data_IF_577541723176
#
_entry.id   IF_577541723176
#
_cell.length_a   1.000
_cell.length_b   1.000
_cell.length_c   1.000
_cell.angle_alpha   90.00
_cell.angle_beta   90.00
_cell.angle_gamma   90.00
#
_symmetry.space_group_name_H-M   'P 1'
#
loop_
_entity.id
_entity.type
_entity.pdbx_description
1 polymer ?
#
# COMPACT_ATOMS: atom_id res chain seq x y z
N UNK A 1 -2.15 23.05 0.03
CA UNK A 1 -0.38 22.64 0.50
C UNK A 1 -0.20 22.22 -0.77
N UNK A 2 1.01 21.85 -1.20
CA UNK A 2 1.38 21.46 -2.59
C UNK A 2 0.93 19.98 -2.77
N UNK A 3 0.38 19.45 -3.88
CA UNK A 3 -0.16 18.00 -4.15
C UNK A 3 0.31 17.55 -5.19
N UNK A 4 0.93 16.63 -5.10
CA UNK A 4 1.57 16.05 -6.47
C UNK A 4 1.25 14.44 -6.50
N UNK A 5 1.10 14.21 -7.99
CA UNK A 5 0.96 12.54 -8.70
C UNK A 5 2.42 12.22 -8.87
N UNK A 6 2.61 11.12 -9.50
CA UNK A 6 3.71 10.64 -9.64
C UNK A 6 4.58 11.56 -10.79
N UNK A 7 3.97 11.92 -12.01
CA UNK A 7 4.28 12.75 -12.93
C UNK A 7 5.07 13.99 -12.42
N UNK A 8 4.44 14.20 -11.27
CA UNK A 8 5.03 15.67 -10.85
C UNK A 8 5.62 15.88 -9.57
N UNK A 9 5.78 14.70 -9.22
CA UNK A 9 6.02 14.74 -7.74
C UNK A 9 8.23 15.31 -7.26
N UNK A 10 8.00 15.81 -6.15
CA UNK A 10 10.11 15.85 -6.10
C UNK A 10 10.86 15.12 -6.80
N UNK A 11 11.76 15.55 -7.57
CA UNK A 11 12.83 14.38 -7.62
C UNK A 11 13.38 13.78 -6.65
N UNK A 12 13.36 13.76 -5.31
CA UNK A 12 13.79 13.34 -4.24
C UNK A 12 13.21 11.95 -3.88
N UNK A 13 11.93 12.15 -4.09
CA UNK A 13 10.92 11.04 -4.24
C UNK A 13 11.06 10.37 -5.15
N UNK A 14 11.21 10.78 -6.53
CA UNK A 14 11.21 10.04 -7.73
C UNK A 14 12.67 8.89 -7.52
N UNK A 15 13.50 9.39 -7.12
CA UNK A 15 14.69 9.04 -6.49
C UNK A 15 14.79 7.88 -6.03
N UNK A 16 13.89 8.10 -5.27
CA UNK A 16 14.14 7.42 -3.95
C UNK A 16 13.23 5.86 -4.58
N UNK A 17 12.00 6.19 -4.90
CA UNK A 17 11.17 4.93 -5.18
C UNK A 17 11.73 4.13 -6.87
N UNK A 18 12.21 4.62 -7.73
CA UNK A 18 13.54 4.22 -8.92
C UNK A 18 14.47 3.48 -8.11
N UNK A 19 15.19 3.82 -7.11
CA UNK A 19 15.89 3.49 -6.36
C UNK A 19 15.51 1.70 -5.69
N UNK A 20 14.44 1.81 -5.43
CA UNK A 20 14.07 1.02 -4.50
C UNK A 20 13.12 -0.50 -5.23
N UNK A 21 12.19 0.21 -6.68
CA UNK A 21 12.38 -0.68 -7.65
C UNK A 21 13.38 -1.25 -8.03
N UNK A 22 14.72 -0.65 -8.53
CA UNK A 22 15.89 -1.25 -8.53
C UNK A 22 16.54 -2.68 -8.03
N UNK A 23 16.32 -2.23 -7.33
CA UNK A 23 16.49 -3.28 -5.67
C UNK A 23 15.52 -4.30 -5.32
N UNK A 24 14.71 -4.09 -5.54
CA UNK A 24 13.10 -4.84 -5.59
C UNK A 24 13.76 -6.18 -6.94
N UNK A 25 13.72 -5.45 -7.87
CA UNK A 25 14.23 -6.55 -9.22
C UNK A 25 15.42 -7.13 -8.91
N UNK A 26 16.24 -6.48 -8.99
CA UNK A 26 17.95 -6.77 -8.31
C UNK A 26 17.72 -8.17 -7.51
N UNK A 27 17.17 -8.00 -6.42
CA UNK A 27 16.69 -9.16 -5.47
C UNK A 27 15.54 -10.53 -5.65
N UNK A 28 14.12 -9.92 -6.57
CA UNK A 28 13.60 -10.63 -6.59
C UNK A 28 13.90 -11.48 -8.18
N UNK A 29 14.44 -11.06 -8.97
CA UNK A 29 14.93 -11.14 -10.39
C UNK A 29 13.65 -12.06 -10.82
N UNK A 30 13.84 -12.72 -11.53
CA UNK A 30 12.87 -13.76 -12.43
C UNK A 30 11.62 -14.65 -11.51
N UNK A 31 11.38 -14.17 -9.82
CA UNK A 31 10.30 -13.93 -9.28
C UNK A 31 9.18 -12.51 -9.48
N UNK A 32 9.91 -11.95 -9.74
CA UNK A 32 9.20 -10.74 -9.86
C UNK A 32 8.46 -10.43 -11.03
N UNK A 33 6.92 -10.51 -10.40
CA UNK A 33 5.96 -9.75 -11.20
C UNK A 33 5.76 -8.86 -11.74
N UNK A 34 5.65 -7.88 -10.63
CA UNK A 34 5.00 -6.82 -11.10
C UNK A 34 5.52 -5.58 -9.84
N UNK A 35 5.78 -4.27 -9.95
CA UNK A 35 5.58 -3.20 -8.58
C UNK A 35 4.56 -2.08 -9.55
N UNK A 36 3.58 -1.71 -8.28
CA UNK A 36 2.38 -0.71 -8.24
C UNK A 36 2.45 -0.41 -7.36
N UNK A 37 2.01 0.78 -7.78
CA UNK A 37 2.05 2.51 -6.67
C UNK A 37 0.13 2.53 -7.13
N UNK A 38 -0.22 2.34 -5.45
CA UNK A 38 -1.43 2.95 -5.47
C UNK A 38 -1.15 4.72 -4.05
N UNK A 39 -2.55 4.77 -3.24
CA UNK A 39 -2.77 5.68 -2.81
C UNK A 39 -2.40 7.36 -3.51
N UNK A 40 -2.18 8.00 -2.31
CA UNK A 40 -2.19 9.49 -2.49
C UNK A 40 -0.88 10.02 -3.70
N UNK A 41 -0.13 8.96 -4.13
CA UNK A 41 1.17 10.20 -4.86
C UNK A 41 0.54 9.29 -6.78
N UNK A 42 -0.18 7.92 -6.70
CA UNK A 42 -1.11 7.84 -8.00
C UNK A 42 -1.93 8.57 -7.99
N UNK A 43 -2.97 8.89 -6.91
CA UNK A 43 -4.26 9.86 -7.23
C UNK A 43 -3.70 11.01 -7.27
N UNK A 44 -2.04 11.64 -7.14
CA UNK A 44 -2.02 13.50 -7.01
C UNK A 44 -2.52 13.97 -6.41
N UNK A 45 -2.73 13.43 -4.95
CA UNK A 45 -2.40 14.52 -4.20
C UNK A 45 -1.57 14.06 -2.93
N UNK A 46 -0.67 13.23 -3.25
CA UNK A 46 0.65 13.35 -2.54
C UNK A 46 1.25 14.41 -1.85
N UNK A 47 1.67 14.29 -0.53
CA UNK A 47 1.87 15.73 0.48
C UNK A 47 3.11 15.08 0.98
N UNK A 48 4.23 15.64 0.76
CA UNK A 48 5.81 15.12 0.75
C UNK A 48 5.97 15.52 2.22
N UNK A 49 5.00 16.00 3.26
CA UNK A 49 5.52 16.19 4.16
C UNK A 49 4.93 15.42 5.29
N UNK A 50 3.38 14.37 4.88
CA UNK A 50 2.71 13.94 5.51
C UNK A 50 2.29 12.35 5.17
N UNK A 51 2.13 11.80 3.72
CA UNK A 51 1.67 10.99 2.85
C UNK A 51 2.97 10.13 2.84
N UNK A 52 2.65 8.76 3.05
CA UNK A 52 3.67 7.54 2.80
C UNK A 52 3.36 7.46 1.14
N UNK A 53 4.32 6.67 0.12
CA UNK A 53 4.26 6.17 -0.55
C UNK A 53 3.88 4.39 -0.59
N UNK A 54 2.66 4.18 -0.74
CA UNK A 54 1.94 3.28 -0.92
C UNK A 54 2.40 2.29 -1.80
N UNK A 55 2.68 0.68 -2.07
CA UNK A 55 3.26 -0.01 -2.81
C UNK A 55 2.63 -1.42 -2.44
N UNK A 56 2.10 -2.09 -3.82
CA UNK A 56 1.95 -3.52 -4.10
C UNK A 56 3.11 -4.22 -4.92
N UNK A 57 3.84 -5.27 -4.39
CA UNK A 57 4.63 -5.78 -4.78
C UNK A 57 4.25 -7.21 -5.18
N UNK A 58 4.29 -7.90 -6.19
CA UNK A 58 3.35 -9.11 -6.45
C UNK A 58 4.85 -10.01 -7.65
N UNK A 59 4.97 -10.96 -6.41
CA UNK A 59 6.01 -12.45 -6.78
C UNK A 59 4.87 -13.62 -7.43
N UNK A 60 5.81 -14.12 -8.58
CA UNK A 60 5.18 -15.80 -8.99
C UNK A 60 5.05 -16.99 -7.69
N UNK A 61 6.05 -16.49 -6.83
CA UNK A 61 6.18 -17.54 -5.77
C UNK A 61 5.94 -17.09 -4.30
N UNK A 62 6.14 -18.16 -2.96
CA UNK A 62 6.29 -17.11 -1.83
C UNK A 62 7.98 -17.10 -1.82
N UNK A 63 7.99 -15.92 -0.67
CA UNK A 63 9.28 -15.62 -0.34
C UNK A 63 10.03 -16.94 0.61
N UNK A 64 11.31 -16.58 0.33
CA UNK A 64 12.38 -17.13 1.40
C UNK A 64 12.23 -16.32 2.22
N UNK A 65 12.68 -16.91 3.66
CA UNK A 65 12.87 -16.32 4.80
C UNK A 65 14.01 -15.31 4.68
N UNK A 66 15.07 -15.58 4.01
CA UNK A 66 16.48 -14.62 3.94
C UNK A 66 16.20 -13.61 2.67
N UNK A 67 15.25 -13.91 1.78
CA UNK A 67 14.86 -13.21 0.57
C UNK A 67 13.79 -11.90 1.13
N UNK A 68 12.77 -12.22 2.10
CA UNK A 68 12.39 -11.44 3.29
C UNK A 68 12.76 -10.36 4.36
N UNK A 69 13.91 -10.93 4.43
CA UNK A 69 14.91 -10.06 5.19
C UNK A 69 15.46 -9.31 4.64
N UNK A 70 16.52 -9.55 3.16
CA UNK A 70 17.05 -8.84 2.59
C UNK A 70 15.93 -7.75 2.03
N UNK A 71 15.18 -7.89 1.34
CA UNK A 71 13.89 -7.10 0.93
C UNK A 71 13.86 -6.11 2.27
N UNK A 72 12.94 -6.80 3.41
CA UNK A 72 13.02 -6.07 4.19
C UNK A 72 14.09 -4.77 4.73
N UNK A 73 15.79 -5.03 4.60
CA UNK A 73 16.71 -4.26 4.94
C UNK A 73 16.84 -3.18 4.12
N UNK A 74 16.40 -3.59 2.83
CA UNK A 74 16.16 -2.49 2.08
C UNK A 74 15.01 -1.32 1.68
N UNK A 75 14.37 -1.96 2.18
CA UNK A 75 12.66 -1.17 2.72
C UNK A 75 12.92 0.08 3.48
N UNK A 76 13.67 -1.03 5.08
CA UNK A 76 13.96 0.25 5.86
C UNK A 76 14.88 1.39 5.81
N UNK A 77 15.98 0.92 4.58
CA UNK A 77 17.18 1.74 3.99
C UNK A 77 16.46 3.23 3.30
N UNK A 78 15.19 2.49 2.59
CA UNK A 78 14.82 3.64 1.47
C UNK A 78 13.80 4.12 2.02
N UNK A 79 12.92 3.54 3.17
CA UNK A 79 11.94 4.34 3.75
C UNK A 79 12.40 5.90 5.00
N UNK A 80 11.84 6.85 4.46
CA UNK A 80 11.77 8.10 5.17
C UNK A 80 13.07 8.39 3.97
N UNK A 81 13.61 8.35 2.84
CA UNK A 81 14.22 8.98 2.30
C UNK A 81 13.90 9.06 1.12
N UNK A 82 13.00 10.36 1.13
CA UNK A 82 12.45 11.14 2.15
C UNK A 82 11.57 10.66 2.36
N UNK A 83 10.57 10.10 2.17
CA UNK A 83 9.35 9.78 2.48
C UNK A 83 9.17 8.26 2.63
N UNK A 84 7.74 8.20 3.73
CA UNK A 84 7.65 6.81 4.55
C UNK A 84 7.12 6.04 3.65
N UNK A 85 7.45 4.56 3.73
CA UNK A 85 6.68 3.32 2.68
C UNK A 85 5.90 2.80 3.11
N UNK A 86 4.63 2.56 2.78
CA UNK A 86 3.97 1.18 2.74
C UNK A 86 3.73 0.42 1.92
N UNK A 87 4.04 -0.72 2.07
CA UNK A 87 4.51 -2.16 1.11
C UNK A 87 4.28 -3.44 1.66
N UNK A 88 2.93 -4.03 0.48
CA UNK A 88 2.74 -5.25 0.70
C UNK A 88 2.84 -6.13 -0.63
N UNK A 89 3.88 -7.57 0.15
CA UNK A 89 4.17 -8.43 -1.57
C UNK A 89 2.94 -9.48 -0.94
N UNK A 90 2.57 -9.69 -2.48
CA UNK A 90 1.74 -10.75 -2.72
C UNK A 90 2.39 -11.84 -3.32
N UNK A 91 1.61 -13.00 -3.30
CA UNK A 91 2.19 -14.45 -4.33
C UNK A 91 0.88 -13.97 -5.59
N UNK A 92 1.11 -14.16 -6.69
CA UNK A 92 0.00 -13.87 -7.93
C UNK A 92 -0.88 -15.07 -7.75
N UNK A 93 -0.61 -16.65 -7.55
CA UNK A 93 -1.67 -17.45 -7.57
C UNK A 93 -2.45 -17.16 -5.80
N UNK A 94 -2.26 -16.49 -5.13
CA UNK A 94 -3.15 -16.17 -4.02
C UNK A 94 -3.64 -14.98 -4.20
N UNK A 95 -3.71 -13.82 -5.26
CA UNK A 95 -4.36 -12.86 -5.67
C UNK A 95 -5.50 -13.58 -6.55
N UNK A 96 -5.64 -14.30 -7.50
CA UNK A 96 -6.76 -14.84 -8.36
C UNK A 96 -6.46 -16.09 -8.28
N UNK A 97 -8.27 -16.54 -8.16
CA UNK A 97 -9.18 -16.10 -8.06
C UNK A 97 -9.28 -15.53 -7.00
N UNK A 98 -10.28 -14.03 -6.09
CA UNK A 98 -10.53 -13.49 -5.26
C UNK A 98 -10.42 -14.28 -4.35
N UNK A 99 -10.02 -13.86 -2.96
CA UNK A 99 -10.62 -14.25 -2.38
C UNK A 99 -10.06 -13.29 -0.75
N UNK A 100 -10.82 -13.21 0.69
CA UNK A 100 -11.80 -12.52 1.03
C UNK A 100 -10.95 -13.05 2.63
N UNK A 101 -10.08 -12.84 4.06
CA UNK A 101 -9.07 -11.80 3.61
C UNK A 101 -8.30 -12.02 2.57
N UNK A 102 -7.48 -11.29 1.89
CA UNK A 102 -5.91 -11.60 1.49
C UNK A 102 -4.84 -11.84 2.05
N UNK A 103 -3.76 -12.69 1.51
CA UNK A 103 -3.01 -13.03 2.34
C UNK A 103 -1.90 -12.31 2.05
N UNK A 104 -0.59 -11.74 2.34
CA UNK A 104 0.32 -11.22 2.01
C UNK A 104 1.34 -12.07 2.79
N UNK A 105 2.49 -11.87 1.59
CA UNK A 105 3.97 -12.74 2.15
C UNK A 105 4.79 -11.55 3.23
N UNK A 106 5.37 -10.51 2.90
CA UNK A 106 5.50 -9.41 3.99
C UNK A 106 5.07 -8.40 3.40
N UNK A 107 5.10 -7.37 4.74
CA UNK A 107 3.96 -6.22 4.71
C UNK A 107 5.27 -5.20 6.03
N UNK A 108 5.02 -4.20 5.18
CA UNK A 108 5.95 -2.71 5.87
C UNK A 108 4.91 -1.92 5.80
N UNK A 109 4.91 -0.80 7.06
CA UNK A 109 4.67 0.29 7.19
C UNK A 109 5.27 1.07 8.39
N UNK A 110 5.67 2.07 8.47
CA UNK A 110 5.73 2.68 9.49
C UNK A 110 5.81 2.62 10.88
N UNK A 111 4.50 1.87 10.93
CA UNK A 111 3.94 1.50 12.20
C UNK A 111 4.46 -0.05 12.92
N UNK A 112 4.88 -0.37 11.80
CA UNK A 112 5.79 -1.80 12.10
C UNK A 112 6.99 -1.67 12.49
N UNK A 113 7.78 -0.69 11.69
CA UNK A 113 9.28 -0.40 11.91
C UNK A 113 9.47 -0.70 13.48
N UNK A 114 9.11 -0.58 14.25
CA UNK A 114 9.86 -0.69 15.50
C UNK A 114 9.62 -2.57 15.80
N UNK A 115 8.62 -3.47 15.61
CA UNK A 115 8.97 -4.66 15.48
C UNK A 115 9.58 -5.27 14.59
N UNK A 116 9.95 -4.69 13.44
CA UNK A 116 10.49 -5.27 12.52
C UNK A 116 12.16 -5.23 12.95
N UNK A 117 12.42 -3.90 13.40
CA UNK A 117 13.56 -3.95 13.85
C UNK A 117 13.99 -5.25 14.94
N UNK A 118 13.01 -5.05 15.65
CA UNK A 118 13.43 -5.96 17.22
C UNK A 118 13.62 -7.25 16.69
N UNK A 119 12.45 -8.19 15.71
CA UNK A 119 12.74 -9.05 14.87
C UNK A 119 14.04 -9.44 14.12
N UNK A 120 14.23 -8.46 13.19
CA UNK A 120 15.76 -8.42 13.10
C UNK A 120 16.84 -8.78 14.05
N UNK A 121 17.03 -7.81 14.76
CA UNK A 121 17.99 -8.10 15.87
C UNK A 121 18.14 -9.23 16.86
N UNK A 122 16.71 -9.76 17.09
CA UNK A 122 16.71 -10.70 17.99
C UNK A 122 16.96 -12.00 17.32
N UNK A 123 16.88 -12.37 15.58
CA UNK A 123 16.60 -13.73 14.63
C UNK A 123 15.12 -13.77 14.84
N UNK A 124 14.00 -12.97 15.23
CA UNK A 124 12.76 -14.01 15.43
C UNK A 124 12.28 -13.69 13.63
N UNK A 125 12.78 -12.71 12.71
CA UNK A 125 12.68 -13.05 11.57
C UNK A 125 12.76 -14.04 10.78
N UNK A 126 13.43 -15.07 11.72
CA UNK A 126 13.65 -16.62 11.08
C UNK A 126 12.13 -17.20 11.02
N UNK A 127 11.52 -17.04 11.69
CA UNK A 127 10.19 -17.40 11.70
C UNK A 127 8.88 -16.56 10.78
N UNK A 128 9.44 -15.94 10.63
CA UNK A 128 8.82 -15.13 9.15
C UNK A 128 7.66 -16.09 8.09
N UNK A 129 8.38 -17.24 8.33
CA UNK A 129 7.14 -18.12 7.37
C UNK A 129 6.49 -19.33 7.81
N UNK A 130 6.66 -19.12 9.34
CA UNK A 130 5.68 -20.60 10.33
C UNK A 130 3.80 -19.56 9.71
N UNK A 131 3.84 -18.39 9.68
CA UNK A 131 2.18 -18.22 9.45
C UNK A 131 1.99 -17.19 8.61
N UNK A 132 0.98 -17.56 7.77
CA UNK A 132 0.79 -16.92 6.92
C UNK A 132 -0.20 -16.10 7.14
N UNK A 133 -0.61 -15.03 7.05
CA UNK A 133 -0.54 -13.35 7.55
C UNK A 133 -1.96 -13.08 6.63
N UNK A 134 -3.47 -12.23 6.68
CA UNK A 134 -4.06 -11.54 6.60
C UNK A 134 -4.18 -10.30 6.46
N UNK A 135 -4.57 -9.68 6.08
CA UNK A 135 -5.03 -8.11 5.68
C UNK A 135 -6.04 -7.89 4.53
N UNK A 136 -7.09 -7.40 5.54
CA UNK A 136 -8.60 -7.05 5.53
C UNK A 136 -8.62 -5.51 4.47
N UNK A 137 -7.13 -4.42 4.79
CA UNK A 137 -7.12 -3.26 4.23
C UNK A 137 -6.91 -3.44 2.80
N UNK A 138 -6.17 -4.34 2.53
CA UNK A 138 -5.65 -4.63 1.29
C UNK A 138 -6.69 -4.97 0.06
N UNK A 139 -8.08 -5.19 0.57
CA UNK A 139 -9.41 -4.85 -0.24
C UNK A 139 -9.48 -3.45 -0.92
N UNK A 140 -9.37 -2.26 -0.39
CA UNK A 140 -8.89 -1.00 -0.32
C UNK A 140 -8.24 -0.68 -1.12
N UNK A 141 -6.61 -1.57 -0.78
CA UNK A 141 -4.94 -1.06 -1.62
C UNK A 141 -5.41 -1.54 -3.20
N UNK A 142 -6.19 -2.84 -2.88
CA UNK A 142 -6.83 -3.36 -4.89
C UNK A 142 -7.76 -2.76 -5.39
N UNK A 143 -8.73 -2.13 -4.68
CA UNK A 143 -9.70 -1.33 -4.81
C UNK A 143 -9.05 0.03 -5.47
N UNK A 144 -8.46 0.46 -5.09
CA UNK A 144 -7.89 2.00 -4.98
C UNK A 144 -6.81 1.55 -6.49
N UNK A 145 -6.15 0.48 -6.33
CA UNK A 145 -4.85 0.21 -7.18
C UNK A 145 -5.72 0.17 -8.87
N UNK A 146 -6.65 -0.78 -8.84
CA UNK A 146 -7.37 -1.23 -9.85
C UNK A 146 -8.10 0.01 -10.82
N UNK A 147 -8.18 1.87 -10.16
CA UNK A 147 -8.96 2.56 -10.31
C UNK A 147 -7.95 3.17 -10.39
N UNK A 148 -7.04 3.50 -9.93
CA UNK A 148 -6.18 4.73 -9.89
C UNK A 148 -4.96 4.78 -9.77
N UNK A 149 -4.55 3.58 -9.46
CA UNK A 149 -2.89 2.89 -9.35
C UNK A 149 -2.21 2.69 -10.75
N UNK A 150 -1.08 2.54 -11.02
CA UNK A 150 -0.05 2.91 -11.49
C UNK A 150 0.82 1.81 -11.48
N UNK A 151 1.14 0.85 -12.62
CA UNK A 151 2.14 0.03 -12.71
C UNK A 151 4.14 0.84 -12.79
N UNK A 152 4.22 0.46 -11.98
CA UNK A 152 5.95 0.67 -11.89
C UNK A 152 6.65 -0.39 -12.77
N UNK A 153 6.44 -1.07 -12.64
CA UNK A 153 7.21 -2.42 -13.74
C UNK A 153 6.34 -4.00 -13.51
N UNK A 154 6.27 -4.32 -14.91
CA UNK A 154 5.90 -5.62 -14.72
C UNK A 154 4.36 -5.24 -15.48
N UNK A 155 3.42 -6.61 -15.97
CA UNK A 155 2.32 -6.48 -16.41
C UNK A 155 1.65 -5.53 -16.05
N UNK A 156 0.50 -5.16 -16.14
CA UNK A 156 -0.80 -4.60 -15.92
C UNK A 156 -1.37 -4.81 -14.89
N UNK A 157 -1.67 -3.46 -13.88
CA UNK A 157 -2.58 -4.10 -12.73
C UNK A 157 -3.39 -4.51 -12.97
N UNK A 158 -4.43 -4.36 -14.05
CA UNK A 158 -5.74 -4.77 -14.56
C UNK A 158 -5.72 -6.36 -14.47
N UNK A 159 -4.93 -6.86 -15.04
CA UNK A 159 -5.00 -8.10 -15.89
C UNK A 159 -4.08 -8.66 -14.45
N UNK A 160 -3.35 -8.28 -13.71
CA UNK A 160 -2.79 -9.11 -11.92
C UNK A 160 -3.95 -9.16 -11.07
N UNK A 161 -4.19 -7.72 -10.60
CA UNK A 161 -5.69 -7.72 -9.33
C UNK A 161 -6.74 -8.18 -10.09
N UNK A 162 -7.68 -9.10 -9.18
CA UNK A 162 -9.10 -8.90 -9.38
C UNK A 162 -9.89 -7.88 -9.23
N UNK A 163 -10.88 -8.18 -9.63
CA UNK A 163 -11.66 -7.24 -9.17
C UNK A 163 -12.53 -7.50 -7.58
N UNK A 164 -12.65 -6.69 -6.84
CA UNK A 164 -12.77 -6.56 -5.43
C UNK A 164 -14.61 -6.56 -5.44
N UNK A 165 -14.98 -7.60 -4.83
CA UNK A 165 -16.88 -7.11 -4.59
C UNK A 165 -16.59 -6.09 -3.63
N UNK A 166 -17.79 -5.25 -3.99
CA UNK A 166 -18.05 -3.88 -3.23
C UNK A 166 -18.23 -4.00 -1.96
N UNK A 167 -18.91 -5.14 -1.58
CA UNK A 167 -19.17 -5.25 -0.02
C UNK A 167 -17.81 -5.18 1.06
N UNK A 168 -16.94 -6.23 0.36
CA UNK A 168 -15.62 -6.24 1.01
C UNK A 168 -15.20 -4.68 1.19
N UNK A 169 -14.89 -3.83 0.27
CA UNK A 169 -14.06 -2.68 -0.28
C UNK A 169 -15.41 -1.37 0.73
N UNK A 170 -16.77 -2.00 0.79
CA UNK A 170 -17.50 -0.65 2.13
C UNK A 170 -17.07 -0.92 3.43
N UNK A 171 -17.03 -2.57 3.78
CA UNK A 171 -16.53 -3.29 5.00
C UNK A 171 -15.14 -1.73 5.33
N UNK A 172 -13.87 -2.32 4.63
CA UNK A 172 -12.63 -1.64 5.29
C UNK A 172 -13.13 -0.07 5.57
N UNK A 173 -13.62 0.34 4.53
CA UNK A 173 -14.02 2.10 4.70
C UNK A 173 -14.61 2.25 5.76
N UNK A 174 -15.31 1.16 5.92
CA UNK A 174 -16.26 1.82 7.01
C UNK A 174 -15.70 1.70 8.39
N UNK A 175 -14.35 0.37 8.35
CA UNK A 175 -13.83 0.66 9.28
C UNK A 175 -13.18 1.66 9.94
N UNK A 176 -12.41 2.05 8.73
CA UNK A 176 -11.30 3.32 8.77
C UNK A 176 -12.28 4.41 9.37
N UNK A 177 -12.89 4.63 9.00
CA UNK A 177 -14.26 5.60 9.20
C UNK A 177 -15.23 5.69 10.92
N UNK A 178 -15.19 4.42 11.40
CA UNK A 178 -15.13 4.24 12.72
C UNK A 178 -13.91 4.57 13.69
N UNK A 179 -12.69 4.14 12.68
CA UNK A 179 -11.65 4.44 14.10
C UNK A 179 -11.56 5.86 14.21
N UNK A 180 -11.46 6.41 12.92
CA UNK A 180 -11.09 7.86 12.28
C UNK A 180 -12.51 8.63 13.83
N UNK A 181 -13.11 8.12 13.44
CA UNK A 181 -14.80 8.60 14.70
C UNK A 181 -13.97 9.00 15.75
N UNK A 182 -13.47 7.92 16.31
CA UNK A 182 -12.88 7.85 18.09
C UNK A 182 -11.86 8.78 18.02
N UNK A 183 -11.13 9.11 17.16
CA UNK A 183 -10.40 10.23 17.32
C UNK A 183 -10.61 11.80 16.18
N UNK A 184 -11.93 11.46 16.30
CA UNK A 184 -12.79 12.81 16.03
C UNK A 184 -12.35 14.38 16.73
N UNK A 185 -12.17 14.22 17.62
CA UNK A 185 -11.58 15.22 18.72
C UNK A 185 -10.41 15.50 17.96
N UNK A 186 -9.30 14.40 18.71
CA UNK A 186 -8.03 15.50 18.24
C UNK A 186 -7.09 15.36 16.77
N UNK A 187 -8.33 14.88 15.82
CA UNK A 187 -7.94 14.54 14.27
C UNK A 187 -8.78 15.03 13.58
N UNK A 188 -9.75 16.31 13.95
CA UNK A 188 -11.12 16.02 13.26
C UNK A 188 -11.02 16.20 11.74
N UNK A 189 -10.03 16.92 11.12
CA UNK A 189 -9.43 16.88 9.57
C UNK A 189 -9.57 15.80 9.04
N UNK A 190 -8.80 14.72 9.89
CA UNK A 190 -8.92 13.25 9.35
C UNK A 190 -9.91 12.61 9.25
N UNK A 191 -10.52 12.59 10.42
CA UNK A 191 -12.20 12.29 10.46
C UNK A 191 -13.24 12.37 9.12
N UNK A 192 -13.51 14.14 9.47
CA UNK A 192 -14.22 14.71 7.94
C UNK A 192 -13.49 14.41 7.05
N UNK A 193 -12.83 14.23 6.08
CA UNK A 193 -12.01 13.76 4.93
C UNK A 193 -12.40 12.21 5.04
N UNK A 194 -11.98 11.41 5.80
CA UNK A 194 -12.45 9.94 5.73
C UNK A 194 -14.28 10.15 5.85
N UNK A 195 -15.16 10.94 6.59
CA UNK A 195 -16.47 10.79 6.27
C UNK A 195 -17.18 10.96 4.95
N UNK A 196 -16.10 11.83 4.26
CA UNK A 196 -16.40 12.54 2.87
C UNK A 196 -16.04 11.33 1.62
N UNK A 197 -15.28 10.60 1.58
CA UNK A 197 -14.70 9.44 1.07
C UNK A 197 -16.11 8.39 1.06
N UNK A 198 -16.24 8.35 2.40
CA UNK A 198 -16.74 7.38 2.91
C UNK A 198 -18.24 7.42 2.12
N UNK A 199 -18.81 8.43 2.03
CA UNK A 199 -20.31 9.19 1.85
C UNK A 199 -19.91 8.81 0.51
N UNK A 200 -19.19 9.50 -0.55
CA UNK A 200 -18.86 10.05 -1.75
C UNK A 200 -19.56 8.18 -3.08
N UNK A 201 -18.41 6.77 -1.74
CA UNK A 201 -18.32 5.59 -2.23
C UNK A 201 -19.79 5.38 -2.22
N UNK A 202 -20.46 5.06 -0.92
CA UNK A 202 -21.87 4.72 -0.64
C UNK A 202 -23.37 5.47 -1.76
N UNK A 203 -22.94 6.84 -1.93
CA UNK A 203 -23.61 7.41 -2.90
C UNK A 203 -23.59 7.34 -4.20
N UNK A 204 -22.54 6.74 -4.87
CA UNK A 204 -21.96 7.32 -5.79
C UNK A 204 -21.23 5.95 -6.59
N UNK A 205 -20.32 4.87 -5.79
CA UNK A 205 -19.09 4.30 -6.09
C UNK A 205 -18.28 5.11 -6.47
N UNK A 206 -18.28 6.27 -6.13
CA UNK A 206 -17.10 7.25 -6.53
C UNK A 206 -16.02 6.96 -5.69
N UNK A 207 -14.18 6.61 -6.24
CA UNK A 207 -13.22 6.59 -5.28
C UNK A 207 -12.49 7.74 -5.26
N UNK A 208 -12.65 8.92 -4.47
CA UNK A 208 -11.87 9.83 -4.16
C UNK A 208 -10.53 9.90 -3.03
N UNK A 209 -9.75 10.59 -3.75
CA UNK A 209 -8.82 11.08 -2.58
C UNK A 209 -9.55 11.64 -1.18
N UNK A 210 -8.87 12.42 -0.07
CA UNK A 210 -9.23 12.76 1.14
C UNK A 210 -9.73 14.37 0.16
N UNK A 211 -8.81 14.63 -0.58
CA UNK A 211 -9.40 15.89 -0.87
C UNK A 211 -10.07 16.55 -2.12
N UNK A 212 -10.00 15.56 -2.49
CA UNK A 212 -11.62 15.32 -3.87
C UNK A 212 -12.80 15.46 -2.95
N UNK A 213 -12.76 13.84 -1.95
CA UNK A 213 -14.31 13.82 -0.85
C UNK A 213 -14.12 15.11 -0.21
N UNK A 214 -13.42 16.28 -0.18
CA UNK A 214 -13.86 17.11 0.59
C UNK A 214 -14.11 18.43 -0.18
N UNK A 215 -13.91 18.24 -1.28
CA UNK A 215 -14.17 19.63 -2.23
C UNK A 215 -15.84 19.14 -2.99
N UNK A 216 -16.69 17.67 -2.91
CA UNK A 216 -17.99 17.20 -3.53
C UNK A 216 -18.62 18.47 -3.29
N UNK A 217 -19.36 18.96 -4.57
CA UNK A 217 -20.94 19.85 -4.09
C UNK A 217 -21.86 19.05 -3.60
#
# INVERSE_FOLDING_TARGET
>A
MAQYGWASCPTSTRVQLNLLCEGLRTTLDTQLVGIYLHGSLAMGCFNPKSSDIDLLVVTQQPLSVFVKRQLMLQILQSSQQPSPLEISFLVAEQINPYRHPLPFELHYSETWRAKTLADLDSGAWQHWNEHQATDSDLDAHLTILRQRGLTLYGQEHQQIFPVVPANYYIATIIADYNEAREKKLSAPVYFLLNACRVHAYLQASHIYSKDEGASMD
#
